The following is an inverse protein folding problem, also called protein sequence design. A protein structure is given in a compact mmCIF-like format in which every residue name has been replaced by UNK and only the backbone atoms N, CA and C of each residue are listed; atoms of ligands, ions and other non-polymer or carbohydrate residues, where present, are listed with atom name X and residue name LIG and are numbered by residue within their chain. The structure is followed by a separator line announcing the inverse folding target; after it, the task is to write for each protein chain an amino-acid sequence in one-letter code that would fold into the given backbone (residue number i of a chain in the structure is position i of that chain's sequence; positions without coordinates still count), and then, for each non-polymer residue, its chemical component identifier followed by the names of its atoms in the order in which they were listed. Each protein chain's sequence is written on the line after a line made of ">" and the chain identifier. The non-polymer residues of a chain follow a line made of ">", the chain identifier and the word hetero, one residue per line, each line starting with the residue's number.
data_IF_755483453180
#
_entry.id   IF_755483453180
#
_cell.length_a   1.000
_cell.length_b   1.000
_cell.length_c   1.000
_cell.angle_alpha   90.00
_cell.angle_beta   90.00
_cell.angle_gamma   90.00
#
_symmetry.space_group_name_H-M   'P 1'
#
loop_
_entity.id
_entity.type
_entity.pdbx_description
1 polymer ?
#
# COMPACT_ATOMS: atom_id res chain seq x y z
N UNK A 1 5.47 2.19 13.95
CA UNK A 1 5.69 2.27 12.79
C UNK A 1 7.11 3.11 12.03
N UNK A 2 6.84 4.31 11.91
CA UNK A 2 8.01 5.29 11.06
C UNK A 2 9.32 5.53 11.72
N UNK A 3 9.49 4.67 12.89
CA UNK A 3 10.84 5.10 13.57
C UNK A 3 12.33 3.75 13.12
N UNK A 4 11.76 2.77 11.79
CA UNK A 4 13.06 2.51 11.67
C UNK A 4 13.88 3.06 11.35
N UNK A 5 14.98 2.53 10.19
CA UNK A 5 15.90 2.45 9.25
C UNK A 5 14.94 2.78 7.75
N UNK A 6 13.98 2.39 7.16
CA UNK A 6 13.57 2.89 6.49
C UNK A 6 12.56 4.21 6.60
N UNK A 7 12.37 4.63 7.70
CA UNK A 7 11.23 5.19 8.69
C UNK A 7 10.78 6.65 7.56
N UNK A 8 11.75 7.52 6.92
CA UNK A 8 11.75 8.47 5.96
C UNK A 8 10.95 8.02 4.93
N UNK A 9 11.50 6.93 4.16
CA UNK A 9 10.77 6.24 3.29
C UNK A 9 9.53 6.21 3.44
N UNK A 10 8.84 5.26 4.20
CA UNK A 10 7.61 4.84 4.65
C UNK A 10 6.45 6.63 4.85
N UNK A 11 7.48 7.21 5.48
CA UNK A 11 6.27 8.66 6.07
C UNK A 11 6.19 8.96 4.77
N UNK A 12 7.18 9.46 3.56
CA UNK A 12 6.87 9.96 2.87
C UNK A 12 6.06 9.34 1.97
N UNK A 13 6.29 8.21 2.05
CA UNK A 13 5.01 7.40 1.27
C UNK A 13 3.43 7.76 1.46
N UNK A 14 3.52 7.43 3.14
CA UNK A 14 2.21 7.64 3.93
C UNK A 14 1.92 9.37 2.98
N UNK A 15 2.55 10.55 2.88
CA UNK A 15 2.02 11.24 2.76
C UNK A 15 1.63 11.02 1.27
N UNK A 16 2.00 10.54 0.80
CA UNK A 16 1.29 10.70 -1.00
C UNK A 16 2.92 10.60 -1.84
N UNK A 17 3.93 11.12 -1.37
CA UNK A 17 4.78 11.08 -2.51
C UNK A 17 4.99 9.80 -2.79
N UNK A 18 6.17 9.76 -4.26
CA UNK A 18 6.67 8.47 -4.50
C UNK A 18 8.14 8.43 -4.31
N UNK A 19 8.41 7.84 -3.25
CA UNK A 19 9.79 8.14 -2.80
C UNK A 19 10.39 6.94 -3.20
N UNK A 20 10.18 6.23 -3.45
CA UNK A 20 10.76 4.52 -3.61
C UNK A 20 11.35 4.69 -4.78
N UNK A 21 10.42 4.72 -5.96
CA UNK A 21 10.60 4.07 -6.87
C UNK A 21 10.41 5.07 -8.27
N UNK A 22 9.77 6.13 -7.43
CA UNK A 22 8.71 7.28 -8.50
C UNK A 22 7.54 6.46 -9.43
N UNK A 23 7.48 5.22 -9.16
CA UNK A 23 5.89 4.90 -9.97
C UNK A 23 4.99 4.87 -8.92
N UNK A 24 3.78 5.77 -8.74
CA UNK A 24 3.17 5.26 -8.28
C UNK A 24 2.33 3.97 -7.90
N UNK A 25 2.39 3.24 -8.68
CA UNK A 25 1.64 1.75 -8.31
C UNK A 25 2.68 1.09 -7.93
N UNK A 26 3.84 1.04 -8.16
CA UNK A 26 5.21 0.34 -7.57
C UNK A 26 5.03 0.96 -6.16
N UNK A 27 5.10 2.08 -6.27
CA UNK A 27 4.96 2.86 -4.25
C UNK A 27 3.81 2.31 -3.83
N UNK A 28 3.03 2.44 -4.30
CA UNK A 28 1.57 1.85 -3.48
C UNK A 28 1.82 0.42 -3.29
N UNK A 29 2.12 -0.84 -4.05
CA UNK A 29 2.74 -1.85 -3.48
C UNK A 29 3.66 -2.39 -2.61
N UNK A 30 4.68 -1.18 -2.63
CA UNK A 30 5.78 -1.08 -1.54
C UNK A 30 5.38 -0.90 -0.26
N UNK A 31 4.47 0.48 -0.40
CA UNK A 31 4.22 0.26 1.29
C UNK A 31 3.08 -0.54 1.78
N UNK A 32 1.99 -1.07 0.71
CA UNK A 32 1.58 -1.66 1.30
C UNK A 32 2.09 -3.30 2.07
N UNK A 33 3.66 -3.60 1.16
CA UNK A 33 4.16 -4.49 1.42
C UNK A 33 4.93 -4.47 3.07
N UNK A 34 5.25 -3.03 3.14
CA UNK A 34 5.59 -2.80 4.57
C UNK A 34 4.91 -3.01 5.26
N UNK A 35 3.14 -2.47 5.64
CA UNK A 35 2.37 -2.59 6.10
C UNK A 35 2.11 -3.84 6.40
N UNK A 36 2.48 -4.21 5.66
CA UNK A 36 1.99 -5.89 5.80
C UNK A 36 2.67 -6.43 7.06
N UNK A 37 4.26 -6.68 6.19
CA UNK A 37 5.08 -7.02 7.27
C UNK A 37 5.23 -6.88 8.67
N UNK A 38 4.61 -5.51 9.02
CA UNK A 38 4.35 -5.36 10.14
C UNK A 38 3.59 -5.70 10.94
N UNK A 39 1.92 -5.81 10.43
CA UNK A 39 0.55 -5.86 10.86
C UNK A 39 0.57 -7.57 11.04
N UNK A 40 1.68 -8.74 10.44
CA UNK A 40 1.49 -10.01 10.11
C UNK A 40 0.23 -10.04 9.23
N UNK A 41 0.04 -9.40 8.26
CA UNK A 41 -0.75 -9.21 7.04
C UNK A 41 -1.63 -9.38 7.06
N UNK A 42 -2.07 -8.05 8.05
CA UNK A 42 -3.70 -8.24 8.21
C UNK A 42 -3.80 -7.07 7.14
N UNK A 43 -4.66 -7.64 5.83
CA UNK A 43 -4.84 -7.13 5.06
C UNK A 43 -5.87 -5.55 5.07
N UNK A 44 -6.91 -5.75 5.76
CA UNK A 44 -7.97 -5.39 6.32
C UNK A 44 -7.76 -3.93 7.38
N UNK A 45 -6.44 -4.11 8.29
CA UNK A 45 -5.92 -3.21 8.63
C UNK A 45 -4.50 -2.64 7.40
N UNK A 46 -4.43 -2.99 6.65
CA UNK A 46 -3.22 -2.01 5.75
C UNK A 46 -4.29 -1.41 5.24
N UNK A 47 -5.62 -1.94 4.26
CA UNK A 47 -6.33 -0.95 3.75
C UNK A 47 -7.12 0.38 4.02
N UNK A 48 -7.30 0.23 5.76
CA UNK A 48 -7.92 0.61 6.20
C UNK A 48 -6.75 1.73 6.69
N UNK A 49 -5.28 1.41 6.62
CA UNK A 49 -4.18 2.74 6.68
C UNK A 49 -4.01 3.09 5.17
N UNK A 50 -3.93 2.84 4.49
CA UNK A 50 -4.04 3.36 2.64
C UNK A 50 -5.21 3.88 2.67
N UNK A 51 -6.31 3.79 3.09
CA UNK A 51 -7.26 5.00 3.00
C UNK A 51 -7.06 5.95 3.77
N UNK A 52 -6.71 6.00 4.87
CA UNK A 52 -5.95 7.12 5.76
C UNK A 52 -5.01 8.25 4.89
N UNK A 53 -4.34 7.04 4.42
CA UNK A 53 -2.76 8.47 4.10
C UNK A 53 -3.28 8.62 2.58
N UNK A 54 -2.15 9.67 2.28
CA UNK A 54 -2.27 10.79 1.68
C UNK A 54 -1.86 10.10 0.01
N UNK A 55 -2.14 8.49 -0.01
CA UNK A 55 -1.98 7.93 -1.17
C UNK A 55 -3.16 7.54 -1.63
N UNK A 56 -4.21 7.22 -1.00
CA UNK A 56 -5.58 7.11 -1.13
C UNK A 56 -6.46 8.10 -2.52
N UNK A 57 -7.12 7.24 -3.66
CA UNK A 57 -7.02 8.02 -4.63
C UNK A 57 -8.25 7.34 -5.00
N UNK A 58 -9.16 7.96 -5.96
CA UNK A 58 -10.33 6.55 -6.47
C UNK A 58 -9.86 5.78 -7.25
N UNK A 59 -8.92 5.53 -7.96
CA UNK A 59 -8.27 4.31 -8.39
C UNK A 59 -8.31 3.10 -7.15
N UNK A 60 -8.40 3.70 -6.41
CA UNK A 60 -7.92 2.07 -4.72
C UNK A 60 -9.46 1.39 -5.17
N UNK A 61 -10.58 1.83 -5.49
CA UNK A 61 -11.93 1.32 -5.67
C UNK A 61 -12.42 1.24 -7.07
N UNK A 62 -11.48 1.23 -8.04
CA UNK A 62 -11.89 0.93 -9.34
C UNK A 62 -11.67 -0.42 -9.87
N UNK A 63 -12.55 -0.67 -10.28
CA UNK A 63 -12.67 -2.52 -11.06
C UNK A 63 -11.67 -2.52 -12.30
N UNK A 64 -10.51 -2.88 -12.17
CA UNK A 64 -9.41 -2.73 -13.14
C UNK A 64 -9.11 -4.26 -13.74
N UNK A 65 -10.06 -5.15 -13.54
CA UNK A 65 -9.98 -6.46 -14.03
C UNK A 65 -11.28 -7.32 -14.28
N UNK A 66 -11.51 -8.22 -15.43
CA UNK A 66 -12.59 -8.85 -15.61
C UNK A 66 -13.60 -9.44 -14.43
N UNK A 67 -12.55 -10.44 -13.48
CA UNK A 67 -13.63 -10.73 -12.24
C UNK A 67 -13.86 -9.88 -11.42
N UNK A 68 -13.89 -8.87 -11.60
CA UNK A 68 -14.43 -7.57 -10.45
C UNK A 68 -13.37 -7.26 -9.60
N UNK A 69 -12.61 -7.49 -9.48
CA UNK A 69 -10.93 -6.97 -8.42
C UNK A 69 -10.95 -5.94 -8.80
N UNK A 70 -10.88 -4.82 -7.54
CA UNK A 70 -10.22 -3.56 -7.52
C UNK A 70 -8.90 -3.58 -7.76
N UNK A 71 -8.40 -2.39 -8.19
CA UNK A 71 -7.19 -1.60 -7.82
C UNK A 71 -6.52 -1.92 -6.70
N UNK A 72 -7.05 -1.66 -5.70
CA UNK A 72 -6.76 -1.79 -3.97
C UNK A 72 -6.69 -3.09 -3.76
N UNK A 73 -7.74 -4.17 -4.20
CA UNK A 73 -7.78 -5.71 -3.39
C UNK A 73 -6.75 -6.00 -4.70
N UNK A 74 -6.25 -5.97 -5.44
CA UNK A 74 -5.22 -6.46 -6.56
C UNK A 74 -3.82 -6.27 -5.52
N UNK A 75 -3.68 -5.29 -5.35
CA UNK A 75 -2.66 -4.74 -4.59
C UNK A 75 -2.65 -5.14 -3.10
N UNK A 76 -3.69 -5.50 -1.90
CA UNK A 76 -3.42 -5.89 -0.66
C UNK A 76 -2.93 -7.18 -1.16
N UNK A 77 -3.62 -8.24 -2.10
CA UNK A 77 -3.14 -9.67 -2.32
C UNK A 77 -2.04 -9.65 -2.65
N UNK A 78 -1.29 -8.73 -3.66
CA UNK A 78 0.00 -8.52 -4.15
C UNK A 78 1.39 -8.28 -3.13
N UNK A 79 0.56 -7.47 -2.17
CA UNK A 79 1.57 -6.85 -1.11
C UNK A 79 1.59 -8.13 0.36
N UNK A 80 0.76 -8.91 0.18
CA UNK A 80 0.65 -10.19 1.18
C UNK A 80 2.44 -10.79 1.36
N UNK A 81 2.78 -10.57 2.74
CA UNK A 81 3.71 -11.22 2.49
C UNK A 81 3.96 -12.83 2.95
N UNK A 82 4.76 -13.58 1.68
CA UNK A 82 4.46 -14.94 2.03
C UNK A 82 5.61 -15.50 3.31
N UNK A 83 5.51 -15.55 4.09
CA UNK A 83 6.12 -16.68 5.09
C UNK A 83 6.41 -18.12 5.49
#
# INVERSE_FOLDING_TARGET
>A
LFKQKNGRILQALYNGEDAWTGDRSRDDLYFCWNVNFRNGNDLAQTDRIFRASGRMRDKWDEVHWSDGTTYGQRTLARSYNKR
#
